data_IF_582703154525
#
_entry.id   IF_582703154525
#
_cell.length_a   1.000
_cell.length_b   1.000
_cell.length_c   1.000
_cell.angle_alpha   90.00
_cell.angle_beta   90.00
_cell.angle_gamma   90.00
#
_symmetry.space_group_name_H-M   'P 1'
#
loop_
_entity.id
_entity.type
_entity.pdbx_description
1 polymer ?
#
# COMPACT_ATOMS: atom_id res chain seq x y z
N UNK A 1 11.99 10.45 22.24
CA UNK A 1 11.36 10.93 21.02
C UNK A 1 9.83 10.88 21.38
N UNK A 2 9.20 12.20 21.32
CA UNK A 2 8.00 11.71 21.64
C UNK A 2 7.28 10.81 20.44
N UNK A 3 6.32 10.16 21.41
CA UNK A 3 5.81 8.61 20.61
C UNK A 3 5.22 9.65 19.37
N UNK A 4 4.13 10.40 19.26
CA UNK A 4 3.03 10.89 18.33
C UNK A 4 4.07 11.01 17.06
N UNK A 5 4.96 12.00 17.16
CA UNK A 5 6.12 12.38 15.92
C UNK A 5 6.71 11.06 15.48
N UNK A 6 6.69 9.89 16.43
CA UNK A 6 7.54 8.69 15.32
C UNK A 6 6.28 7.94 14.88
N UNK A 7 4.84 7.66 15.51
CA UNK A 7 3.85 7.17 14.48
C UNK A 7 3.56 7.75 13.14
N UNK A 8 3.83 9.62 13.60
CA UNK A 8 3.35 10.10 12.42
C UNK A 8 4.00 9.82 10.88
N UNK A 9 5.84 9.64 11.51
CA UNK A 9 6.97 9.40 10.56
C UNK A 9 6.56 7.99 9.85
N UNK A 10 6.40 7.16 10.66
CA UNK A 10 6.09 5.90 10.38
C UNK A 10 4.42 5.50 9.42
N UNK A 11 3.79 6.16 9.61
CA UNK A 11 2.26 6.60 8.67
C UNK A 11 2.91 7.18 7.28
N UNK A 12 3.27 8.31 7.73
CA UNK A 12 3.95 8.54 6.03
C UNK A 12 5.13 7.88 5.23
N UNK A 13 5.86 6.97 6.06
CA UNK A 13 6.71 6.09 5.31
C UNK A 13 5.69 5.11 4.60
N UNK A 14 4.60 4.59 5.27
CA UNK A 14 3.58 3.48 4.78
C UNK A 14 3.35 4.03 3.26
N UNK A 15 2.51 5.13 3.77
CA UNK A 15 2.12 6.34 2.54
C UNK A 15 2.81 5.91 1.31
N UNK A 16 3.97 6.51 1.58
CA UNK A 16 5.03 6.60 0.34
C UNK A 16 5.02 5.36 -0.09
N UNK A 17 5.50 4.37 0.25
CA UNK A 17 6.04 2.99 -0.17
C UNK A 17 4.53 2.52 -0.81
N UNK A 18 3.54 2.86 -0.21
CA UNK A 18 2.25 2.07 -0.63
C UNK A 18 1.82 2.94 -2.62
N UNK A 19 1.75 4.42 -2.61
CA UNK A 19 2.24 5.15 -3.89
C UNK A 19 3.11 4.49 -4.65
N UNK A 20 4.21 4.14 -4.40
CA UNK A 20 5.56 3.90 -4.95
C UNK A 20 4.76 1.89 -5.80
N UNK A 21 3.83 1.23 -5.13
CA UNK A 21 3.32 -0.08 -5.17
C UNK A 21 2.29 0.42 -5.95
N UNK A 22 1.79 1.41 -6.01
CA UNK A 22 0.44 1.48 -6.92
C UNK A 22 0.77 2.04 -8.09
N UNK A 23 2.53 2.37 -8.71
CA UNK A 23 2.93 3.48 -9.14
C UNK A 23 2.96 2.90 -10.96
N UNK A 24 2.68 1.62 -11.39
CA UNK A 24 2.95 1.13 -12.58
C UNK A 24 0.80 1.67 -13.26
N UNK A 25 -0.05 1.78 -12.27
CA UNK A 25 -1.20 1.81 -12.98
C UNK A 25 -1.63 2.80 -13.66
N UNK A 26 -1.17 3.97 -13.25
CA UNK A 26 -1.65 4.98 -14.34
C UNK A 26 -1.13 4.47 -15.77
N UNK A 27 -0.32 3.90 -15.80
CA UNK A 27 0.74 3.51 -17.20
C UNK A 27 0.18 1.75 -17.50
N UNK A 28 -0.73 1.29 -17.08
CA UNK A 28 -1.27 0.33 -17.54
C UNK A 28 -3.27 0.21 -17.70
N UNK A 29 -3.53 1.10 -17.00
CA UNK A 29 -5.28 1.32 -16.48
C UNK A 29 -5.37 1.60 -18.10
N UNK A 30 -6.37 0.97 -18.84
CA UNK A 30 -6.77 2.13 -20.56
C UNK A 30 -5.75 2.02 -21.78
N UNK A 31 -3.88 1.35 -21.67
CA UNK A 31 -3.30 0.97 -22.54
C UNK A 31 -3.56 -0.04 -23.03
N UNK A 32 -4.13 0.10 -24.70
CA UNK A 32 -4.02 -0.49 -25.41
C UNK A 32 -3.09 -1.42 -25.78
N UNK A 33 -1.69 -1.17 -25.38
CA UNK A 33 -0.71 -1.96 -25.87
C UNK A 33 -0.31 -2.80 -24.31
N UNK A 34 -1.08 -3.12 -23.41
CA UNK A 34 -0.89 -3.64 -22.45
C UNK A 34 -1.76 -4.32 -22.58
N UNK A 35 -1.26 -6.26 -22.79
CA UNK A 35 -2.15 -7.54 -22.48
C UNK A 35 -2.85 -7.41 -21.64
N UNK A 36 -3.69 -7.90 -21.44
CA UNK A 36 -5.13 -8.04 -20.32
C UNK A 36 -4.35 -9.00 -19.16
N UNK A 37 -3.55 -10.29 -19.61
CA UNK A 37 -2.44 -11.25 -18.42
C UNK A 37 -1.72 -10.36 -18.17
N UNK A 38 -1.29 -9.10 -18.73
CA UNK A 38 -0.31 -8.08 -17.42
C UNK A 38 -0.77 -7.12 -17.15
N UNK A 39 -1.78 -6.93 -17.55
CA UNK A 39 -2.80 -5.94 -16.36
C UNK A 39 -2.81 -6.62 -15.56
N UNK A 40 -3.57 -7.49 -15.59
CA UNK A 40 -3.97 -8.56 -14.35
C UNK A 40 -2.76 -9.19 -13.35
N UNK A 41 -1.26 -9.09 -13.65
CA UNK A 41 -0.50 -9.59 -13.29
C UNK A 41 -0.24 -8.61 -12.14
N UNK A 42 -0.11 -6.88 -12.89
CA UNK A 42 0.35 -6.18 -12.40
C UNK A 42 -0.62 -5.86 -11.12
N UNK A 43 -2.00 -6.15 -10.92
CA UNK A 43 -3.08 -5.28 -10.27
C UNK A 43 -2.94 -6.75 -9.35
N UNK A 44 -2.52 -8.10 -9.91
CA UNK A 44 -2.36 -9.09 -8.72
C UNK A 44 -1.18 -8.29 -7.66
N UNK A 45 0.16 -8.18 -8.52
CA UNK A 45 0.69 -7.44 -7.42
C UNK A 45 0.84 -6.90 -6.33
N UNK A 46 -0.40 -5.68 -7.16
CA UNK A 46 -0.20 -4.68 -5.99
C UNK A 46 -1.15 -4.99 -5.07
N UNK A 47 -2.29 -6.37 -5.25
CA UNK A 47 -3.88 -6.49 -4.20
C UNK A 47 -2.52 -7.20 -3.23
N UNK A 48 -1.25 -8.19 -4.10
CA UNK A 48 -0.78 -8.68 -2.42
C UNK A 48 0.17 -7.51 -1.87
N UNK A 49 1.08 -6.93 -2.45
CA UNK A 49 1.43 -6.00 -1.64
C UNK A 49 0.86 -4.69 -0.44
N UNK A 50 -0.54 -4.61 -0.87
CA UNK A 50 -0.98 -3.80 -0.30
C UNK A 50 -1.94 -4.26 1.03
N UNK A 51 -1.77 -5.95 1.16
CA UNK A 51 -2.83 -6.57 2.47
C UNK A 51 -1.59 -5.84 3.39
N UNK A 52 0.10 -5.87 3.49
CA UNK A 52 0.29 -5.32 4.75
C UNK A 52 -0.68 -4.24 5.59
N UNK A 53 -0.22 -3.29 4.70
CA UNK A 53 -0.52 -1.94 4.40
C UNK A 53 -1.93 -1.95 5.56
N UNK A 54 -3.17 -2.02 4.73
CA UNK A 54 -4.27 -2.70 5.13
C UNK A 54 -4.66 -3.33 6.22
N UNK A 55 -3.89 -4.21 6.50
CA UNK A 55 -4.00 -5.07 7.59
C UNK A 55 -3.26 -4.03 8.68
N UNK A 56 -2.20 -3.26 8.69
CA UNK A 56 -1.60 -2.63 9.77
C UNK A 56 -2.55 -1.56 10.10
N UNK A 57 -3.35 -1.15 9.39
CA UNK A 57 -4.53 0.44 9.14
C UNK A 57 -5.59 -0.36 10.29
N UNK A 58 -6.22 -1.51 9.76
CA UNK A 58 -7.10 -2.18 10.92
C UNK A 58 -6.34 -2.53 11.92
N UNK A 59 -5.51 -2.88 12.08
CA UNK A 59 -4.90 -3.01 13.64
C UNK A 59 -4.85 -2.20 14.57
N UNK A 60 -3.51 -1.07 13.97
CA UNK A 60 -4.21 0.59 14.59
C UNK A 60 -5.56 0.69 15.13
N UNK A 61 -6.85 0.48 13.82
CA UNK A 61 -7.97 1.30 14.70
C UNK A 61 -8.83 0.10 15.26
N UNK A 62 -8.31 -1.05 15.02
CA UNK A 62 -9.32 -2.12 16.20
C UNK A 62 -8.59 -2.72 17.49
N UNK A 63 -7.14 -2.88 17.53
CA UNK A 63 -6.22 -2.97 18.77
C UNK A 63 -5.00 -2.46 18.00
N UNK A 64 -4.93 -1.25 18.98
CA UNK A 64 -3.52 -0.40 18.44
C UNK A 64 -2.59 -1.06 19.72
N UNK A 65 -2.90 -1.87 20.61
CA UNK A 65 -1.69 -2.70 21.65
C UNK A 65 -1.81 -3.50 20.70
N UNK A 66 -1.52 -4.07 19.04
CA UNK A 66 -1.34 -5.02 19.06
C UNK A 66 -0.07 -4.66 17.71
N UNK A 67 -0.17 -3.09 17.84
CA UNK A 67 1.31 -2.36 16.84
C UNK A 67 2.09 -1.25 17.11
N UNK A 68 2.19 -1.54 18.41
CA UNK A 68 2.67 -0.36 19.33
C UNK A 68 3.57 -1.38 20.39
#
# INVERSE_FOLDING_TARGET
MNDKKSKAKLIILLGIIWIVITLPLPWVVNNPEVSETQFNTILAIIGVMSIPFIVLGVAWTLKPELTT
#
